data_IF_929708123190
#
_entry.id   IF_929708123190
#
_cell.length_a   1.000
_cell.length_b   1.000
_cell.length_c   1.000
_cell.angle_alpha   90.00
_cell.angle_beta   90.00
_cell.angle_gamma   90.00
#
_symmetry.space_group_name_H-M   'P 1'
#
loop_
_entity.id
_entity.type
_entity.pdbx_description
1 polymer ?
#
# COMPACT_ATOMS: atom_id res chain seq x y z
N UNK A 1 -7.11 -19.89 -28.32
CA UNK A 1 -5.75 -18.73 -28.48
C UNK A 1 -6.26 -17.42 -28.10
N UNK A 2 -7.90 -17.08 -28.85
CA UNK A 2 -8.43 -16.25 -28.44
C UNK A 2 -8.29 -15.36 -26.98
N UNK A 3 -9.11 -16.07 -26.40
CA UNK A 3 -8.85 -15.78 -24.50
C UNK A 3 -7.79 -15.65 -23.99
N UNK A 4 -6.22 -15.75 -24.40
CA UNK A 4 -5.21 -15.55 -24.05
C UNK A 4 -4.70 -14.28 -24.56
N UNK A 5 -5.30 -14.06 -25.54
CA UNK A 5 -4.70 -12.76 -26.44
C UNK A 5 -5.62 -11.44 -25.40
N UNK A 6 -6.80 -11.70 -25.15
CA UNK A 6 -8.18 -10.72 -24.43
C UNK A 6 -7.21 -10.57 -22.88
N UNK A 7 -6.48 -11.38 -22.34
CA UNK A 7 -5.94 -11.29 -20.89
C UNK A 7 -4.54 -10.28 -21.26
N UNK A 8 -4.35 -10.46 -22.42
CA UNK A 8 -3.20 -9.95 -22.61
C UNK A 8 -2.98 -8.34 -23.15
N UNK A 9 -4.03 -8.40 -23.59
CA UNK A 9 -4.90 -6.61 -23.77
C UNK A 9 -5.34 -6.30 -22.46
N UNK A 10 -5.58 -6.56 -21.26
CA UNK A 10 -6.14 -6.46 -20.44
C UNK A 10 -5.22 -6.06 -19.40
N UNK A 11 -4.06 -6.47 -19.73
CA UNK A 11 -2.72 -5.98 -18.65
C UNK A 11 -2.34 -5.08 -19.67
N UNK A 12 -2.03 -4.43 -20.49
CA UNK A 12 -1.31 -3.54 -21.19
C UNK A 12 -2.29 -2.21 -20.67
N UNK A 13 -3.35 -2.21 -20.23
CA UNK A 13 -4.06 -1.15 -19.58
C UNK A 13 -3.89 -0.74 -17.67
N UNK A 14 -3.21 -1.44 -17.49
CA UNK A 14 -2.71 -1.47 -15.88
C UNK A 14 -1.10 -0.35 -16.15
N UNK A 15 -0.53 -0.48 -16.85
CA UNK A 15 0.32 0.74 -17.25
C UNK A 15 -0.15 2.42 -16.35
N UNK A 16 0.14 2.71 -15.48
CA UNK A 16 -0.42 3.83 -14.99
C UNK A 16 0.55 5.01 -15.78
N UNK A 17 -0.52 5.52 -16.04
CA UNK A 17 -0.35 7.27 -16.86
C UNK A 17 0.92 7.78 -16.09
N UNK A 18 2.07 8.69 -16.70
CA UNK A 18 2.32 9.37 -16.34
C UNK A 18 1.88 10.54 -15.42
N UNK A 19 2.57 10.13 -14.03
CA UNK A 19 1.91 11.47 -13.00
C UNK A 19 2.80 12.69 -12.88
N UNK A 20 1.38 13.65 -13.46
CA UNK A 20 1.51 15.36 -13.52
C UNK A 20 2.48 15.81 -12.27
N UNK A 21 3.66 15.53 -12.72
CA UNK A 21 4.66 15.96 -11.54
C UNK A 21 4.58 17.39 -10.86
N UNK A 22 3.79 18.35 -11.33
CA UNK A 22 3.38 20.13 -11.07
C UNK A 22 2.78 20.14 -9.98
N UNK A 23 1.48 18.99 -9.49
CA UNK A 23 0.68 18.59 -8.39
C UNK A 23 1.39 18.66 -7.27
N UNK A 24 1.46 19.68 -6.08
CA UNK A 24 2.09 19.02 -4.98
C UNK A 24 1.18 18.77 -3.88
N UNK A 25 1.32 17.18 -3.74
CA UNK A 25 0.42 16.59 -2.75
C UNK A 25 0.44 16.62 -1.15
N UNK A 26 -0.59 17.08 -0.46
CA UNK A 26 -0.46 17.33 0.46
C UNK A 26 -0.48 16.35 1.84
N UNK A 27 -0.03 16.10 2.68
CA UNK A 27 0.04 14.90 3.33
C UNK A 27 -0.92 14.77 4.76
N UNK A 28 -1.38 16.06 5.04
CA UNK A 28 -2.96 16.03 5.76
C UNK A 28 -3.73 15.10 4.97
N UNK A 29 -3.69 15.43 3.81
CA UNK A 29 -5.20 15.01 2.84
C UNK A 29 -4.27 13.44 2.87
N UNK A 30 -3.29 12.94 2.44
CA UNK A 30 -2.48 11.81 2.37
C UNK A 30 -3.13 10.88 3.77
N UNK A 31 -2.74 11.52 5.01
CA UNK A 31 -3.53 10.68 6.11
C UNK A 31 -4.77 10.72 5.99
N UNK A 32 -5.34 11.67 5.88
CA UNK A 32 -6.70 11.47 5.92
C UNK A 32 -7.29 10.61 5.20
N UNK A 33 -6.97 10.27 3.64
CA UNK A 33 -7.28 8.95 2.90
C UNK A 33 -7.05 7.41 3.57
N UNK A 34 -5.52 7.77 4.14
CA UNK A 34 -4.70 6.46 4.62
C UNK A 34 -5.82 5.93 6.04
N UNK A 35 -6.25 7.13 6.95
CA UNK A 35 -7.08 6.80 7.98
C UNK A 35 -8.79 6.18 7.85
N UNK A 36 -9.01 6.50 6.30
CA UNK A 36 -10.53 5.88 5.94
C UNK A 36 -10.22 4.47 5.68
N UNK A 37 -9.41 4.60 5.01
CA UNK A 37 -8.86 2.99 4.21
C UNK A 37 -7.68 2.56 3.86
N UNK A 38 -6.84 1.50 4.21
CA UNK A 38 -5.70 1.09 4.06
C UNK A 38 -5.73 1.27 2.96
N UNK A 39 -4.30 1.36 2.51
CA UNK A 39 -3.40 1.70 1.43
C UNK A 39 -3.90 3.09 0.34
N UNK A 40 -5.31 3.63 0.79
CA UNK A 40 -5.83 5.01 0.22
C UNK A 40 -4.95 5.87 0.19
N UNK A 41 -4.18 6.75 1.12
CA UNK A 41 -3.40 7.84 1.33
C UNK A 41 -2.30 7.22 0.26
N UNK A 42 -1.24 6.10 -0.08
CA UNK A 42 -0.72 5.89 -1.54
C UNK A 42 -1.76 5.84 -2.54
N UNK A 43 -2.71 5.71 -2.77
CA UNK A 43 -3.55 5.70 -3.99
C UNK A 43 -3.58 7.37 -4.07
N UNK A 44 -3.70 7.50 -3.48
CA UNK A 44 -3.70 9.71 -2.92
C UNK A 44 -2.62 10.26 -4.25
N UNK A 45 -1.16 9.66 -3.32
CA UNK A 45 0.36 9.99 -3.91
C UNK A 45 0.49 9.08 -5.18
N UNK A 46 -0.81 8.28 -6.09
CA UNK A 46 -0.20 7.68 -7.12
C UNK A 46 0.90 6.48 -7.08
N UNK A 47 0.79 6.20 -5.89
CA UNK A 47 1.84 4.89 -5.59
C UNK A 47 1.30 3.29 -5.57
N UNK A 48 0.62 3.16 -6.81
CA UNK A 48 -0.33 1.84 -6.63
C UNK A 48 0.90 0.71 -6.32
N UNK A 49 2.12 0.26 -6.96
CA UNK A 49 2.83 -0.66 -6.60
C UNK A 49 2.56 -1.26 -4.90
N UNK A 50 2.75 0.48 -3.98
CA UNK A 50 3.00 0.19 -2.71
C UNK A 50 1.81 -0.08 -2.45
N UNK A 51 0.71 0.69 -2.69
CA UNK A 51 -0.96 0.18 -2.34
C UNK A 51 -1.21 -1.24 -2.40
N UNK A 52 -0.75 -2.07 -3.49
CA UNK A 52 -1.23 -3.46 -3.97
C UNK A 52 0.21 -4.29 -2.36
N UNK A 53 0.95 -3.70 -2.35
CA UNK A 53 1.53 -4.56 -1.59
C UNK A 53 1.08 -4.21 0.32
N UNK A 54 0.59 -3.15 0.74
CA UNK A 54 0.15 -2.75 1.44
C UNK A 54 -1.09 -3.46 2.43
N UNK A 55 -2.16 -3.40 0.94
CA UNK A 55 -2.92 -4.04 1.10
C UNK A 55 -3.13 -5.80 1.09
N UNK A 56 -2.76 -6.04 0.42
CA UNK A 56 -1.96 -7.52 0.29
C UNK A 56 -1.88 -8.29 1.98
N UNK A 57 -0.90 -7.08 2.09
CA UNK A 57 -0.35 -7.70 3.70
C UNK A 57 -1.38 -7.51 4.98
N UNK A 58 -2.06 -6.24 4.36
CA UNK A 58 -3.37 -6.39 5.52
C UNK A 58 -4.57 -7.28 5.09
N UNK A 59 -4.85 -7.99 3.98
CA UNK A 59 -5.72 -8.33 3.82
C UNK A 59 -5.27 -10.34 4.63
N UNK A 60 -3.64 -10.56 4.08
CA UNK A 60 -2.97 -11.75 4.48
C UNK A 60 -3.41 -12.03 6.44
N UNK A 61 -3.00 -10.79 7.23
CA UNK A 61 -2.67 -10.26 8.14
C UNK A 61 -4.42 -10.34 9.14
N UNK A 62 -5.17 -9.89 8.44
CA UNK A 62 -7.08 -10.12 8.64
C UNK A 62 -7.34 -11.61 8.35
N UNK A 63 -7.23 -12.34 7.31
CA UNK A 63 -7.29 -13.18 6.80
C UNK A 63 -6.76 -14.44 8.01
N UNK A 64 -5.61 -14.41 7.91
CA UNK A 64 -5.27 -15.26 8.92
C UNK A 64 -5.53 -15.00 10.69
N UNK A 65 -5.74 -13.66 11.02
CA UNK A 65 -6.52 -13.38 12.02
C UNK A 65 -8.09 -14.38 12.45
N UNK A 66 -8.79 -14.02 11.14
CA UNK A 66 -9.93 -14.95 10.98
C UNK A 66 -9.81 -16.30 11.50
N UNK A 67 -8.79 -16.90 10.61
CA UNK A 67 -8.76 -18.26 10.13
C UNK A 67 -8.30 -19.22 12.01
N UNK A 68 -7.46 -18.31 12.45
CA UNK A 68 -7.13 -19.05 13.98
C UNK A 68 -7.70 -18.19 14.96
N UNK A 69 -8.85 -17.32 14.81
CA UNK A 69 -10.12 -17.28 15.75
C UNK A 69 -10.49 -18.53 15.18
N UNK A 70 -11.67 -18.63 14.54
CA UNK A 70 -12.36 -19.68 13.82
C UNK A 70 -12.23 -20.77 14.72
N UNK A 71 -10.77 -21.60 14.15
CA UNK A 71 -10.14 -22.84 14.75
C UNK A 71 -9.86 -22.93 16.15
N UNK A 72 -9.68 -21.50 16.75
CA UNK A 72 -9.53 -21.37 18.22
C UNK A 72 -11.11 -21.60 18.87
N UNK A 73 -12.21 -21.29 18.27
CA UNK A 73 -13.25 -21.44 18.78
C UNK A 73 -14.03 -22.91 18.43
N UNK A 74 -13.72 -23.18 17.44
CA UNK A 74 -14.22 -24.63 17.21
C UNK A 74 -13.46 -26.02 17.71
N UNK A 75 -12.05 -25.35 18.37
CA UNK A 75 -10.99 -26.80 18.92
C UNK A 75 -11.90 -27.86 18.76
N UNK A 76 -12.51 -27.70 19.74
CA UNK A 76 -13.36 -29.23 20.22
C UNK A 76 -13.64 -30.12 19.81
N UNK A 77 -14.64 -29.77 18.64
CA UNK A 77 -14.77 -30.17 17.09
C UNK A 77 -13.84 -30.41 16.34
N UNK A 78 -12.23 -30.12 16.37
CA UNK A 78 -11.58 -30.37 15.08
C UNK A 78 -10.44 -30.96 15.17
N UNK A 79 -9.82 -32.20 14.75
CA UNK A 79 -8.58 -32.57 14.48
C UNK A 79 -7.43 -31.32 14.19
N UNK A 80 -6.80 -30.89 15.17
CA UNK A 80 -5.62 -29.73 15.01
C UNK A 80 -4.56 -29.92 15.16
N UNK A 81 -3.16 -29.81 14.28
CA UNK A 81 -1.89 -30.30 14.60
C UNK A 81 -1.49 -29.61 16.15
N UNK A 82 -2.07 -28.18 16.23
CA UNK A 82 -1.79 -27.82 17.13
C UNK A 82 -2.38 -27.70 18.59
N UNK A 83 -1.94 -27.45 19.61
CA UNK A 83 -2.28 -26.96 21.06
C UNK A 83 -3.07 -25.43 20.81
N UNK A 84 -4.45 -25.97 21.36
CA UNK A 84 -5.84 -24.44 20.70
C UNK A 84 -5.01 -23.27 21.60
N UNK A 85 -4.24 -23.33 22.43
CA UNK A 85 -3.50 -22.40 23.03
C UNK A 85 -2.83 -21.41 22.09
N UNK A 86 -2.11 -22.28 21.45
CA UNK A 86 -1.22 -22.21 19.84
C UNK A 86 -1.63 -21.21 18.43
N UNK A 87 -3.67 -21.39 18.94
CA UNK A 87 -4.32 -20.93 18.02
C UNK A 87 -4.56 -19.23 18.37
N UNK A 88 -4.57 -19.05 19.50
CA UNK A 88 -4.94 -18.31 20.57
C UNK A 88 -3.67 -17.06 20.44
N UNK A 89 -2.46 -17.50 20.41
CA UNK A 89 -1.33 -16.98 20.32
C UNK A 89 -0.81 -16.26 18.84
N UNK A 90 -1.35 -17.14 18.16
CA UNK A 90 -1.37 -16.73 16.47
C UNK A 90 -2.71 -15.66 16.21
N UNK A 91 -3.65 -16.02 16.27
CA UNK A 91 -4.88 -14.97 16.17
C UNK A 91 -4.31 -13.20 16.82
N UNK A 92 -3.86 -13.30 18.22
CA UNK A 92 -3.43 -12.44 18.84
C UNK A 92 -2.65 -11.40 17.99
N UNK A 93 -1.55 -12.56 17.50
CA UNK A 93 -0.16 -11.90 16.58
C UNK A 93 -0.64 -11.26 15.45
N UNK A 94 -1.67 -12.19 14.90
CA UNK A 94 -1.74 -11.61 13.43
C UNK A 94 -3.08 -9.75 13.51
N UNK A 95 -3.62 -10.32 14.74
CA UNK A 95 -4.54 -8.95 15.27
C UNK A 95 -3.26 -8.36 15.32
N UNK A 96 -2.52 -7.85 16.02
CA UNK A 96 -1.31 -6.91 15.86
C UNK A 96 -0.53 -6.59 14.56
N UNK A 97 -0.30 -7.54 14.00
CA UNK A 97 0.03 -7.48 13.10
C UNK A 97 -0.75 -6.96 11.97
N UNK A 98 -1.93 -6.44 11.82
CA UNK A 98 -3.09 -5.66 11.09
C UNK A 98 -2.58 -4.55 11.27
N UNK A 99 -2.98 -4.19 12.76
CA UNK A 99 -2.45 -2.72 13.12
C UNK A 99 -1.32 -2.11 12.98
N UNK A 100 -0.43 -2.76 13.00
CA UNK A 100 0.95 -2.23 12.75
C UNK A 100 1.03 -2.24 10.91
N UNK A 101 0.50 -3.26 10.20
CA UNK A 101 0.61 -2.55 8.61
C UNK A 101 -0.78 -1.09 8.29
N UNK A 102 -1.36 -1.28 9.19
CA UNK A 102 -2.47 -0.58 8.98
C UNK A 102 -1.57 1.12 9.34
N UNK A 103 -0.97 0.84 10.15
CA UNK A 103 -0.59 2.18 10.88
C UNK A 103 0.61 2.96 10.10
N UNK A 104 1.59 1.45 9.95
CA UNK A 104 2.66 2.12 8.82
C UNK A 104 2.10 2.62 7.41
N UNK A 105 0.95 2.21 7.05
CA UNK A 105 0.78 2.51 5.73
C UNK A 105 0.30 3.88 5.46
N UNK A 106 -0.13 4.56 6.61
CA UNK A 106 -0.90 5.93 6.70
C UNK A 106 0.77 6.68 6.24
N UNK A 107 1.34 6.11 7.90
CA UNK A 107 2.86 6.99 8.19
C UNK A 107 3.66 7.00 6.93
N UNK A 108 3.85 5.72 5.58
CA UNK A 108 4.47 5.71 4.74
C UNK A 108 4.03 6.57 3.79
N UNK A 109 2.25 6.85 3.90
CA UNK A 109 1.94 8.04 2.87
C UNK A 109 2.02 9.08 3.03
N UNK A 110 2.26 9.85 4.10
CA UNK A 110 2.33 10.83 4.96
C UNK A 110 3.93 10.98 4.25
N UNK A 111 4.42 10.65 4.40
CA UNK A 111 6.12 11.04 4.12
C UNK A 111 6.43 10.65 2.98
N UNK A 112 5.45 10.09 1.92
CA UNK A 112 5.62 9.93 0.71
C UNK A 112 5.27 11.60 0.01
N UNK A 113 3.97 12.00 0.55
CA UNK A 113 3.63 13.06 0.23
C UNK A 113 4.32 14.40 0.65
N UNK A 114 5.23 14.35 1.96
CA UNK A 114 6.24 15.49 1.95
C UNK A 114 7.26 15.24 0.97
N UNK A 115 7.53 13.91 0.79
CA UNK A 115 8.57 14.40 -0.26
C UNK A 115 8.32 14.00 -1.42
N UNK A 116 7.15 14.48 -1.82
CA UNK A 116 6.61 15.11 -3.49
C UNK A 116 7.58 16.16 -3.96
N UNK A 117 7.78 17.41 -2.84
CA UNK A 117 7.98 18.49 -3.85
C UNK A 117 9.64 18.36 -4.01
N UNK A 118 10.50 17.76 -2.81
CA UNK A 118 11.87 17.86 -3.40
C UNK A 118 12.00 16.64 -4.64
N UNK A 119 11.20 15.83 -4.87
CA UNK A 119 11.56 15.01 -5.67
C UNK A 119 11.69 15.49 -7.39
N UNK A 120 10.99 16.88 -7.25
CA UNK A 120 10.77 17.56 -8.61
C UNK A 120 11.89 18.58 -8.30
N UNK A 121 12.34 19.25 -7.51
CA UNK A 121 13.64 19.58 -7.68
C UNK A 121 14.79 19.15 -7.73
N UNK A 122 14.71 18.07 -7.53
CA UNK A 122 16.30 17.52 -7.67
C UNK A 122 16.16 16.33 -9.05
N UNK A 123 14.93 16.56 -9.61
CA UNK A 123 14.79 15.83 -11.43
C UNK A 123 14.72 16.78 -12.39
N UNK A 124 15.50 18.10 -11.64
CA UNK A 124 15.47 18.80 -12.66
C UNK A 124 16.74 19.53 -12.95
N UNK A 125 17.34 19.53 -14.19
CA UNK A 125 18.39 19.42 -14.75
C UNK A 125 19.44 20.65 -14.53
N UNK A 126 20.30 21.28 -13.71
CA UNK A 126 20.42 22.32 -13.77
C UNK A 126 21.60 22.86 -14.45
N UNK A 127 21.45 21.79 -15.52
CA UNK A 127 22.49 22.81 -16.98
C UNK A 127 21.45 23.53 -18.04
N UNK A 128 19.82 23.18 -17.87
CA UNK A 128 18.51 23.37 -18.50
C UNK A 128 18.65 24.81 -18.03
N UNK A 129 18.72 25.28 -16.28
CA UNK A 129 18.59 26.14 -14.80
C UNK A 129 19.56 27.43 -15.85
N UNK A 130 21.10 27.05 -16.35
CA UNK A 130 22.32 27.64 -17.00
C UNK A 130 21.86 28.87 -18.02
N UNK A 131 21.17 27.55 -18.93
CA UNK A 131 21.31 28.38 -19.99
C UNK A 131 20.04 29.20 -20.38
N UNK A 132 18.92 28.68 -19.34
CA UNK A 132 17.71 29.88 -19.23
C UNK A 132 17.90 30.97 -18.92
N UNK A 133 19.49 31.41 -17.84
CA UNK A 133 19.73 32.59 -17.35
C UNK A 133 20.95 33.16 -18.13
N UNK A 134 21.55 32.63 -19.00
CA UNK A 134 22.17 33.20 -19.72
C UNK A 134 21.47 33.96 -20.89
N UNK A 135 20.39 33.52 -21.19
CA UNK A 135 19.35 34.03 -22.27
C UNK A 135 18.97 34.91 -21.86
N UNK A 136 18.43 34.98 -20.70
CA UNK A 136 18.00 36.68 -20.05
C UNK A 136 18.88 37.89 -19.40
#
# INVERSE_FOLDING_TARGET
MKRFIIFIVCCTWLFPQEVDSVKTKSPVKAALYGTMFPGAGQVYNGRWFKTVMILSLEAASIYQWSLNGDIYKNYESGNYDLRKHRYLEKRNKYAWWAVFIYVYGILDAVVDAHLNPFKSVMAENIESQEKEREEK
#
